data_IF_786136293216
#
_entry.id   IF_786136293216
#
_cell.length_a   1.000
_cell.length_b   1.000
_cell.length_c   1.000
_cell.angle_alpha   90.00
_cell.angle_beta   90.00
_cell.angle_gamma   90.00
#
_symmetry.space_group_name_H-M   'P 1'
#
loop_
_entity.id
_entity.type
_entity.pdbx_description
1 polymer ?
#
# COMPACT_ATOMS: atom_id res chain seq x y z
N UNK A 1 -4.20 1.19 -8.00
CA UNK A 1 -3.08 1.99 -8.53
C UNK A 1 -3.55 2.34 -9.88
N UNK A 2 -2.90 3.51 -10.41
CA UNK A 2 -3.90 4.45 -11.29
C UNK A 2 -2.73 4.81 -11.58
N UNK A 3 -2.47 5.68 -12.94
CA UNK A 3 -2.08 6.53 -13.49
C UNK A 3 -1.74 7.95 -13.03
N UNK A 4 -2.92 8.29 -12.65
CA UNK A 4 -3.15 9.86 -11.84
C UNK A 4 -2.87 9.72 -10.13
N UNK A 5 -2.18 8.72 -10.10
CA UNK A 5 -1.21 8.67 -8.60
C UNK A 5 0.23 8.81 -8.69
N UNK A 6 0.67 8.52 -10.47
CA UNK A 6 2.48 9.03 -10.24
C UNK A 6 2.12 10.21 -10.49
N UNK A 7 4.02 10.52 -10.47
CA UNK A 7 4.20 11.48 -10.43
C UNK A 7 5.38 12.59 -11.66
N UNK A 8 5.67 12.76 -12.33
CA UNK A 8 3.98 13.86 -12.64
C UNK A 8 2.97 12.34 -12.80
N UNK A 9 1.71 12.73 -12.82
CA UNK A 9 0.31 12.13 -13.34
C UNK A 9 0.31 11.91 -14.82
N UNK A 10 0.05 10.61 -15.42
CA UNK A 10 -0.11 10.10 -16.80
C UNK A 10 -1.38 9.73 -16.91
N UNK A 11 -1.56 9.86 -17.88
CA UNK A 11 -3.16 9.95 -18.51
C UNK A 11 -2.94 8.52 -19.51
N UNK A 12 -3.65 7.83 -18.85
CA UNK A 12 -3.55 6.31 -19.34
C UNK A 12 -4.94 5.60 -18.93
N UNK A 13 -5.33 4.52 -19.37
CA UNK A 13 -6.78 3.61 -19.02
C UNK A 13 -5.83 2.45 -17.74
N UNK A 14 -4.63 2.40 -17.76
CA UNK A 14 -3.82 1.78 -16.89
C UNK A 14 -4.63 1.64 -15.21
N UNK A 15 -4.57 0.85 -14.63
CA UNK A 15 -4.77 0.68 -13.33
C UNK A 15 -4.29 -1.17 -12.97
N UNK A 16 -4.33 -1.14 -11.77
CA UNK A 16 -3.76 -1.83 -11.13
C UNK A 16 -3.99 -2.29 -9.95
N UNK A 17 -3.68 -3.59 -8.94
CA UNK A 17 -4.16 -3.70 -7.52
C UNK A 17 -3.01 -4.71 -6.86
N UNK A 18 -2.75 -4.55 -5.69
CA UNK A 18 -1.45 -5.90 -5.20
C UNK A 18 -2.00 -5.63 -4.11
N UNK A 19 -2.01 -6.73 -3.55
CA UNK A 19 -1.47 -7.49 -1.98
C UNK A 19 -0.10 -7.46 -1.75
N UNK A 20 -0.18 -6.81 -0.44
CA UNK A 20 1.52 -7.25 0.11
C UNK A 20 1.15 -7.67 1.37
N UNK A 21 2.00 -8.87 1.63
CA UNK A 21 2.41 -9.61 3.11
C UNK A 21 3.52 -9.02 3.36
N UNK A 22 3.39 -8.81 4.93
CA UNK A 22 4.55 -8.80 5.65
C UNK A 22 4.53 -9.21 7.22
N UNK A 23 5.76 -9.89 6.92
CA UNK A 23 6.64 -9.89 8.30
C UNK A 23 7.65 -8.91 8.94
N UNK A 24 6.99 -8.50 10.22
CA UNK A 24 7.58 -7.29 11.18
C UNK A 24 8.81 -7.74 11.70
N UNK A 25 8.76 -8.86 11.83
CA UNK A 25 10.04 -9.25 12.74
C UNK A 25 11.23 -10.06 11.83
N UNK A 26 11.07 -10.83 10.74
CA UNK A 26 12.36 -11.15 10.03
C UNK A 26 12.22 -10.07 8.77
N UNK A 27 11.26 -8.93 8.37
CA UNK A 27 11.14 -8.59 7.14
C UNK A 27 11.17 -8.38 5.89
N UNK A 28 10.29 -9.99 5.96
CA UNK A 28 10.12 -10.52 4.88
C UNK A 28 9.11 -10.02 4.38
N UNK A 29 9.25 -9.62 2.87
CA UNK A 29 7.51 -8.91 2.24
C UNK A 29 7.56 -9.71 0.91
N UNK A 30 6.42 -10.49 0.86
CA UNK A 30 6.17 -10.48 -0.65
C UNK A 30 4.50 -9.55 -1.02
N UNK A 31 4.74 -10.33 -2.34
CA UNK A 31 3.77 -9.18 -3.38
C UNK A 31 2.63 -10.26 -4.48
N UNK A 32 1.56 -10.11 -4.79
CA UNK A 32 0.74 -10.86 -5.69
C UNK A 32 -0.34 -9.89 -6.25
N UNK A 33 -0.68 -9.38 -7.44
CA UNK A 33 -1.60 -8.25 -8.08
C UNK A 33 -1.54 -8.90 -9.42
N UNK A 34 -1.91 -7.70 -10.03
CA UNK A 34 -2.50 -7.55 -11.39
C UNK A 34 -2.60 -6.29 -11.86
N UNK A 35 -2.43 -5.89 -13.11
CA UNK A 35 -3.01 -4.69 -13.72
C UNK A 35 -3.45 -4.82 -15.08
N UNK A 36 -3.73 -4.02 -15.84
CA UNK A 36 -4.15 -3.79 -17.31
C UNK A 36 -4.47 -2.65 -17.56
N UNK A 37 -4.88 -2.61 -19.10
CA UNK A 37 -5.16 -1.35 -19.92
C UNK A 37 -3.91 -0.44 -19.88
N UNK A 38 -2.76 -1.08 -20.08
CA UNK A 38 -1.22 -0.08 -20.12
C UNK A 38 -1.42 0.03 -21.83
N UNK A 39 -0.85 1.75 -21.47
CA UNK A 39 -0.72 1.87 -23.17
C UNK A 39 0.55 1.14 -23.82
N UNK A 40 1.81 0.39 -23.18
CA UNK A 40 2.77 -0.45 -23.59
C UNK A 40 2.96 -1.28 -23.09
N UNK A 41 3.84 -2.08 -23.29
CA UNK A 41 4.08 -3.43 -22.54
C UNK A 41 4.89 -2.67 -21.35
N UNK A 42 4.73 -3.83 -20.20
CA UNK A 42 5.15 -3.63 -18.86
C UNK A 42 6.81 -3.99 -18.97
N UNK A 43 7.39 -3.30 -18.17
CA UNK A 43 8.82 -3.41 -18.67
C UNK A 43 9.55 -3.53 -17.00
N UNK A 44 9.05 -3.13 -16.11
CA UNK A 44 9.94 -3.24 -14.58
C UNK A 44 8.27 -3.22 -13.66
N UNK A 45 8.22 -3.60 -12.38
CA UNK A 45 7.55 -2.98 -11.47
C UNK A 45 8.36 -3.43 -10.08
N UNK A 46 8.11 -2.29 -9.40
CA UNK A 46 8.80 -1.96 -7.94
C UNK A 46 8.02 -1.68 -6.58
N UNK A 47 8.45 -2.02 -5.85
CA UNK A 47 8.21 -1.40 -4.51
C UNK A 47 9.29 -0.42 -4.07
N UNK A 48 8.58 0.71 -4.36
CA UNK A 48 9.54 2.34 -3.58
C UNK A 48 8.93 2.98 -2.13
N UNK A 49 10.42 3.66 -1.95
CA UNK A 49 10.16 3.88 -0.18
C UNK A 49 11.47 4.16 -0.31
N UNK A 50 11.59 5.89 0.89
CA UNK A 50 9.98 6.32 1.55
C UNK A 50 10.11 7.12 0.80
N UNK A 51 8.48 7.46 0.56
CA UNK A 51 7.87 8.52 0.18
C UNK A 51 6.15 8.56 0.66
N UNK A 52 5.76 9.92 0.78
CA UNK A 52 4.46 10.03 0.81
C UNK A 52 3.80 10.13 -0.73
N UNK A 53 2.37 10.65 -0.53
CA UNK A 53 1.94 10.26 -1.92
C UNK A 53 1.51 11.50 -2.61
N UNK A 54 2.17 12.34 -3.74
CA UNK A 54 2.78 13.45 -4.37
C UNK A 54 4.52 12.74 -4.48
N UNK A 55 5.18 12.29 -4.02
CA UNK A 55 6.65 11.95 -3.77
C UNK A 55 7.33 11.13 -4.35
N UNK A 56 8.07 11.35 -4.99
CA UNK A 56 9.38 9.76 -5.71
C UNK A 56 10.23 9.24 -4.61
N UNK A 57 10.60 8.15 -4.79
CA UNK A 57 11.66 7.57 -3.74
C UNK A 57 12.53 6.45 -4.76
N UNK A 58 13.51 5.93 -4.04
CA UNK A 58 14.29 5.06 -4.65
C UNK A 58 13.98 3.77 -4.46
N UNK A 59 14.12 2.48 -5.16
CA UNK A 59 13.55 1.61 -5.46
C UNK A 59 14.30 0.52 -3.96
N UNK A 60 13.03 -0.31 -3.29
CA UNK A 60 13.42 -1.06 -1.99
C UNK A 60 13.02 -2.37 -2.42
N UNK A 61 12.31 -2.73 -3.46
CA UNK A 61 12.17 -4.11 -3.46
C UNK A 61 11.60 -4.35 -5.27
N UNK A 62 13.19 -5.25 -6.02
CA UNK A 62 12.47 -5.38 -7.41
C UNK A 62 11.23 -6.41 -7.43
N UNK A 63 10.13 -6.17 -8.48
CA UNK A 63 9.07 -7.32 -8.42
C UNK A 63 9.24 -7.95 -9.59
N UNK A 64 8.32 -8.58 -10.15
CA UNK A 64 8.37 -9.32 -11.36
C UNK A 64 6.90 -9.03 -11.91
N UNK A 65 7.13 -8.39 -13.40
CA UNK A 65 5.39 -8.39 -14.08
C UNK A 65 5.97 -9.80 -15.29
N UNK A 66 4.57 -9.77 -15.24
CA UNK A 66 4.64 -10.69 -16.80
C UNK A 66 3.04 -10.11 -17.35
N UNK A 67 3.12 -10.69 -18.76
CA UNK A 67 2.46 -10.43 -19.72
C UNK A 67 2.87 -9.41 -20.72
N UNK A 68 1.70 -7.90 -20.94
CA UNK A 68 2.28 -7.18 -22.06
C UNK A 68 1.18 -5.58 -21.16
N UNK A 69 0.31 -5.58 -22.37
CA UNK A 69 -0.32 -4.56 -21.31
C UNK A 69 -1.46 -4.92 -20.39
N UNK A 70 -1.47 -5.85 -19.98
CA UNK A 70 -2.27 -6.69 -18.75
C UNK A 70 -1.60 -7.33 -19.04
N UNK A 71 -1.63 -7.74 -17.37
CA UNK A 71 -0.58 -8.90 -16.45
C UNK A 71 -0.98 -8.97 -15.37
N UNK A 72 0.51 -9.69 -14.57
CA UNK A 72 0.34 -9.97 -13.47
C UNK A 72 1.27 -8.96 -12.88
N UNK A 73 2.28 -8.60 -10.99
CA UNK A 73 3.17 -8.47 -10.66
C UNK A 73 3.34 -9.33 -9.55
N UNK A 74 4.05 -9.98 -9.45
CA UNK A 74 4.43 -11.09 -8.13
C UNK A 74 5.85 -10.43 -7.71
N UNK A 75 6.56 -10.98 -6.71
CA UNK A 75 7.97 -11.06 -5.97
C UNK A 75 7.85 -11.03 -4.38
N UNK A 76 9.10 -11.07 -3.99
CA UNK A 76 9.57 -11.33 -2.75
C UNK A 76 11.11 -10.25 -2.38
N UNK A 77 11.12 -10.05 -1.59
CA UNK A 77 12.63 -9.43 -0.16
C UNK A 77 12.82 -9.36 0.76
N UNK A 78 13.71 -8.55 1.26
CA UNK A 78 13.50 -8.46 2.30
C UNK A 78 13.71 -6.82 3.04
N UNK A 79 13.01 -5.88 3.89
CA UNK A 79 13.25 -4.68 4.24
C UNK A 79 13.72 -4.74 5.25
N UNK A 80 15.11 -3.31 5.20
CA UNK A 80 15.27 -3.30 6.83
C UNK A 80 14.39 -2.30 7.42
N UNK A 81 14.52 -2.64 8.99
CA UNK A 81 13.82 -1.99 10.04
C UNK A 81 12.95 -1.09 9.91
N UNK A 82 13.90 0.38 9.53
CA UNK A 82 13.40 1.46 9.23
C UNK A 82 12.74 1.63 7.52
N UNK A 83 12.40 0.58 7.07
CA UNK A 83 11.75 0.27 5.47
C UNK A 83 10.12 -0.13 6.00
N UNK A 84 10.39 -1.67 6.97
CA UNK A 84 9.40 -1.72 7.87
C UNK A 84 8.86 -0.79 8.51
N UNK A 85 9.30 0.20 9.15
CA UNK A 85 8.44 1.13 9.36
C UNK A 85 7.71 2.13 8.48
N UNK A 86 8.34 2.53 7.55
CA UNK A 86 7.82 3.27 6.35
C UNK A 86 6.84 3.07 5.58
N UNK A 87 7.15 1.32 5.47
CA UNK A 87 5.94 0.46 5.09
C UNK A 87 4.31 0.61 5.74
N UNK A 88 4.53 0.10 7.00
CA UNK A 88 3.52 0.37 7.97
C UNK A 88 2.96 1.90 8.20
N UNK A 89 3.84 2.87 7.52
CA UNK A 89 3.41 4.20 8.00
C UNK A 89 2.42 4.80 6.79
N UNK A 90 2.57 4.33 5.58
CA UNK A 90 2.34 4.32 4.26
C UNK A 90 2.97 5.60 3.82
N UNK A 91 4.18 5.41 3.81
CA UNK A 91 5.45 5.79 2.73
C UNK A 91 6.15 4.98 1.76
N UNK A 92 5.43 3.92 1.29
CA UNK A 92 6.18 3.11 0.19
C UNK A 92 4.80 2.92 -0.78
N UNK A 93 5.32 2.80 -1.92
CA UNK A 93 4.38 2.41 -3.19
C UNK A 93 4.82 1.51 -3.96
N UNK A 94 4.06 0.93 -4.56
CA UNK A 94 4.15 0.36 -5.93
C UNK A 94 3.78 1.18 -7.49
N UNK A 95 5.16 0.89 -8.11
CA UNK A 95 4.93 1.04 -9.35
C UNK A 95 5.42 0.31 -10.56
N UNK A 96 4.18 -0.06 -11.62
CA UNK A 96 4.97 -0.31 -12.81
C UNK A 96 4.96 0.37 -14.22
N UNK A 97 6.50 0.02 -14.79
CA UNK A 97 6.14 0.99 -15.82
C UNK A 97 6.20 0.23 -16.92
N UNK A 98 6.76 1.07 -17.82
CA UNK A 98 6.35 0.81 -19.70
C UNK A 98 7.37 1.06 -20.42
N UNK A 99 7.19 0.24 -21.66
CA UNK A 99 8.41 1.36 -22.88
C UNK A 99 7.79 2.80 -23.27
N UNK A 100 6.38 3.34 -22.92
CA UNK A 100 6.03 4.61 -23.49
C UNK A 100 6.26 5.46 -21.94
N UNK A 101 5.85 4.95 -20.89
CA UNK A 101 6.37 5.92 -19.30
C UNK A 101 7.45 4.74 -18.64
N UNK A 102 8.69 4.68 -19.03
CA UNK A 102 9.65 3.93 -18.08
C UNK A 102 9.78 4.83 -17.02
N UNK A 103 9.25 5.62 -16.84
CA UNK A 103 9.14 6.55 -15.26
C UNK A 103 8.45 6.38 -14.16
N UNK A 104 7.11 5.03 -14.99
CA UNK A 104 5.96 4.24 -14.02
C UNK A 104 4.85 5.46 -15.00
N UNK A 105 3.82 3.90 -15.27
CA UNK A 105 2.97 4.13 -15.46
C UNK A 105 1.41 3.88 -14.69
N UNK A 106 1.53 3.56 -13.86
CA UNK A 106 0.42 3.43 -12.89
C UNK A 106 1.24 3.53 -11.27
N UNK A 107 0.69 3.70 -10.07
CA UNK A 107 1.06 3.93 -8.99
C UNK A 107 0.11 3.54 -8.12
N UNK A 108 0.23 3.08 -6.68
CA UNK A 108 -0.63 2.81 -5.61
C UNK A 108 -0.05 2.84 -4.52
N UNK A 109 0.07 3.87 -3.52
CA UNK A 109 1.06 3.75 -1.86
C UNK A 109 0.70 2.45 -1.29
N UNK A 110 1.27 1.85 -0.32
CA UNK A 110 0.86 0.54 -0.06
C UNK A 110 0.32 0.93 1.54
N UNK A 111 -0.98 0.62 1.75
CA UNK A 111 -1.89 1.17 2.97
C UNK A 111 -1.80 -0.24 3.78
N UNK A 112 -1.77 0.07 5.03
CA UNK A 112 -2.51 -0.87 5.77
C UNK A 112 -4.63 -0.93 5.83
N UNK A 113 -4.70 -2.54 5.47
CA UNK A 113 -6.22 -2.30 5.48
C UNK A 113 -6.44 -2.69 7.16
N UNK A 114 -7.40 -1.32 7.07
CA UNK A 114 -7.73 -1.40 8.41
C UNK A 114 -8.75 -2.13 8.39
N UNK A 115 -9.09 -3.35 9.09
CA UNK A 115 -10.13 -4.31 9.55
C UNK A 115 -11.66 -3.44 9.22
N UNK A 116 -12.29 -3.59 8.67
CA UNK A 116 -13.61 -2.99 8.43
C UNK A 116 -13.70 -3.55 10.06
N UNK A 117 -14.12 -2.58 11.18
CA UNK A 117 -15.04 -2.59 12.68
C UNK A 117 -16.17 -3.05 12.13
N UNK A 118 -16.66 -4.31 12.57
CA UNK A 118 -18.26 -4.67 12.56
C UNK A 118 -18.64 -3.66 13.31
N UNK A 119 -20.38 -3.05 12.37
CA UNK A 119 -20.53 -2.18 12.58
C UNK A 119 -21.32 -2.05 13.72
N UNK A 120 -21.43 -2.70 14.50
CA UNK A 120 -21.50 -3.45 16.03
C UNK A 120 -20.97 -2.10 16.68
N UNK A 121 -19.48 -1.89 16.65
CA UNK A 121 -18.58 -0.73 16.80
C UNK A 121 -18.98 0.60 16.61
N UNK A 122 -18.93 0.68 15.67
CA UNK A 122 -19.37 2.01 15.17
C UNK A 122 -20.98 2.80 15.59
N UNK A 123 -21.54 1.40 16.30
CA UNK A 123 -22.68 2.41 17.47
C UNK A 123 -22.50 2.97 18.58
N UNK A 124 -21.39 2.85 19.17
CA UNK A 124 -21.01 3.27 20.43
C UNK A 124 -20.48 4.47 20.66
N UNK A 125 -20.53 5.16 19.31
CA UNK A 125 -20.14 6.61 19.00
C UNK A 125 -20.87 7.58 18.68
N UNK A 126 -22.44 7.51 18.87
CA UNK A 126 -23.46 8.18 18.24
C UNK A 126 -24.49 8.08 19.16
N UNK A 127 -24.34 8.65 20.34
CA UNK A 127 -25.47 8.71 21.78
C UNK A 127 -25.08 9.52 22.55
N UNK A 128 -23.87 9.83 23.04
CA UNK A 128 -23.16 11.07 24.10
C UNK A 128 -22.66 12.37 23.39
N UNK A 129 -24.18 13.08 22.69
CA UNK A 129 -24.06 14.28 22.66
C UNK A 129 -25.92 15.06 22.91
N UNK A 130 -26.04 14.56 23.43
CA UNK A 130 -27.52 14.94 24.60
C UNK A 130 -27.29 14.55 25.96
N UNK A 131 -26.20 14.90 26.68
CA UNK A 131 -26.31 15.33 28.22
C UNK A 131 -25.04 15.43 28.89
N UNK A 132 -23.92 16.55 29.63
CA UNK A 132 -23.21 17.04 29.63
C UNK A 132 -22.72 15.82 30.96
N UNK A 133 -21.48 14.65 30.56
CA UNK A 133 -20.85 13.98 31.69
C UNK A 133 -19.31 13.66 31.49
N UNK A 134 -18.67 14.17 31.79
CA UNK A 134 -17.20 13.90 32.12
C UNK A 134 -17.06 12.27 31.83
N UNK A 135 -16.76 11.44 30.95
CA UNK A 135 -16.14 9.96 31.07
C UNK A 135 -14.51 10.01 30.37
N UNK A 136 -13.87 10.16 31.77
CA UNK A 136 -12.60 9.51 31.47
C UNK A 136 -12.27 8.06 31.68
N UNK A 137 -12.23 7.75 30.03
CA UNK A 137 -11.62 6.64 29.64
C UNK A 137 -10.46 6.07 29.83
N UNK A 138 -10.14 4.86 31.08
CA UNK A 138 -8.96 4.64 31.25
C UNK A 138 -9.17 3.04 30.78
N UNK A 139 -7.92 3.11 30.02
CA UNK A 139 -7.49 1.60 29.73
C UNK A 139 -7.12 0.65 30.19
N UNK A 140 -8.04 -0.32 30.59
CA UNK A 140 -7.53 -1.70 31.02
C UNK A 140 -6.77 -2.42 30.10
N UNK A 141 -5.21 -2.44 29.86
CA UNK A 141 -4.97 -3.94 29.39
C UNK A 141 -5.27 -4.92 29.71
N UNK A 142 -5.17 -6.20 29.00
CA UNK A 142 -5.56 -7.62 29.39
C UNK A 142 -3.91 -7.66 29.87
N UNK A 143 -3.79 -8.26 31.05
CA UNK A 143 -2.73 -8.72 31.79
C UNK A 143 -1.77 -9.73 30.83
N UNK A 144 -0.36 -10.20 30.30
CA UNK A 144 0.14 -10.96 29.63
C UNK A 144 -0.28 -12.59 30.37
N UNK A 145 -0.84 -13.72 29.66
CA UNK A 145 -1.15 -14.82 30.31
C UNK A 145 0.24 -15.43 30.33
N UNK A 146 1.38 -16.11 31.20
CA UNK A 146 2.40 -16.69 31.25
C UNK A 146 2.23 -18.84 31.11
#
# INVERSE_FOLDING_TARGET
>A
MSGAQEVPPVVTAGTGFCTVTLDDVTGAVSVSGSFSGLTSTATAAHIHGPAPAGAIAGILVTLTETGGTSGNVSGSGTLSPANITNLLNGLTYINVHTTINGGGEIRGQITQEVPALPWQWMAVLAVVAMAGGAFVLTRRSPLAAA
#
